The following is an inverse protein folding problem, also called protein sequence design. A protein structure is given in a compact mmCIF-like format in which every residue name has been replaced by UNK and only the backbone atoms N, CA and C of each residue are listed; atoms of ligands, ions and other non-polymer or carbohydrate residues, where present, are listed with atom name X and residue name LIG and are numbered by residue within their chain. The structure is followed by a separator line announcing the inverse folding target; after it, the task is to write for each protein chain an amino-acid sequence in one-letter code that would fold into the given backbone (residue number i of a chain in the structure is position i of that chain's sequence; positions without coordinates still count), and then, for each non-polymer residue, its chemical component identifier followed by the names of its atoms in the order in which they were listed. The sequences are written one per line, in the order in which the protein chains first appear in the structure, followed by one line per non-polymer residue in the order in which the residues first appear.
data_IF_783258005111
#
_entry.id   IF_783258005111
#
_cell.length_a   1.000
_cell.length_b   1.000
_cell.length_c   1.000
_cell.angle_alpha   90.00
_cell.angle_beta   90.00
_cell.angle_gamma   90.00
#
_symmetry.space_group_name_H-M   'P 1'
#
loop_
_entity.id
_entity.type
_entity.pdbx_description
1 polymer ?
#
# COMPACT_ATOMS: atom_id res chain seq x y z
N UNK A 1 -10.65 -8.26 4.01
CA UNK A 1 -10.52 -9.54 2.55
C UNK A 1 -11.60 -10.53 3.11
N UNK A 2 -12.25 -11.81 2.59
CA UNK A 2 -12.82 -12.54 3.37
C UNK A 2 -12.12 -13.79 2.63
N UNK A 3 -11.49 -14.64 4.17
CA UNK A 3 -10.54 -16.32 3.71
C UNK A 3 -11.55 -17.30 2.93
N UNK A 4 -11.39 -18.42 2.63
CA UNK A 4 -11.32 -19.50 1.45
C UNK A 4 -12.62 -20.15 2.53
N UNK A 5 -12.89 -19.54 4.15
CA UNK A 5 -14.00 -19.82 4.72
C UNK A 5 -15.16 -18.59 4.48
N UNK A 6 -14.63 -18.02 3.63
CA UNK A 6 -16.01 -16.27 3.76
C UNK A 6 -16.04 -15.47 5.12
N UNK A 7 -15.18 -15.71 5.97
CA UNK A 7 -14.88 -15.29 7.20
C UNK A 7 -14.18 -13.87 6.94
N UNK A 8 -14.45 -12.40 7.41
CA UNK A 8 -14.41 -11.54 6.95
C UNK A 8 -12.81 -11.37 7.78
N UNK A 9 -11.77 -11.16 7.44
CA UNK A 9 -10.52 -10.57 8.19
C UNK A 9 -10.44 -9.56 7.78
N UNK A 10 -9.46 -9.10 8.83
CA UNK A 10 -9.66 -7.15 9.46
C UNK A 10 -8.03 -7.39 9.17
N UNK A 11 -7.01 -6.34 8.29
CA UNK A 11 -5.46 -6.02 8.42
C UNK A 11 -5.92 -4.18 8.97
N UNK A 12 -4.60 -4.08 9.64
CA UNK A 12 -4.27 -2.94 9.65
C UNK A 12 -3.48 -2.92 8.35
N UNK A 13 -4.15 -1.75 7.11
CA UNK A 13 -3.51 -1.28 6.02
C UNK A 13 -2.70 -0.59 6.03
N UNK A 14 -2.47 0.41 6.99
CA UNK A 14 -1.03 1.35 7.30
C UNK A 14 -0.17 0.66 7.75
N UNK A 15 1.17 1.04 6.74
CA UNK A 15 2.63 0.43 7.15
C UNK A 15 3.32 1.63 6.85
N UNK A 16 4.81 1.93 7.78
CA UNK A 16 5.89 2.27 7.30
C UNK A 16 6.57 2.19 6.85
N UNK A 17 7.83 2.73 6.85
CA UNK A 17 9.24 2.59 6.46
C UNK A 17 10.35 1.99 7.95
N UNK A 18 10.78 1.06 8.05
CA UNK A 18 12.08 0.88 8.95
C UNK A 18 12.53 2.60 9.43
N UNK A 19 12.67 3.38 8.41
CA UNK A 19 13.37 5.02 8.29
C UNK A 19 12.38 5.43 9.88
N UNK A 20 11.06 5.45 9.46
CA UNK A 20 10.50 5.97 9.74
C UNK A 20 9.99 5.33 11.33
N UNK A 21 10.25 4.15 11.47
CA UNK A 21 10.19 3.55 13.05
C UNK A 21 11.41 3.99 13.65
N UNK A 22 12.16 4.28 13.30
CA UNK A 22 13.74 4.80 13.67
C UNK A 22 13.79 5.83 14.22
N UNK A 23 13.24 6.46 13.54
CA UNK A 23 13.07 8.09 13.95
C UNK A 23 11.30 8.47 14.34
N UNK A 24 10.64 7.61 14.97
CA UNK A 24 9.80 7.90 15.24
C UNK A 24 8.88 8.71 14.76
N UNK A 25 8.55 8.59 13.64
CA UNK A 25 8.15 9.37 12.61
C UNK A 25 6.69 8.18 12.16
N UNK A 26 5.87 7.94 13.24
CA UNK A 26 4.58 7.28 13.10
C UNK A 26 3.65 7.61 14.11
N UNK A 27 2.11 7.70 13.71
CA UNK A 27 1.17 7.77 14.06
C UNK A 27 0.67 6.48 14.52
N UNK A 28 0.34 5.63 15.83
CA UNK A 28 -0.03 4.81 16.61
C UNK A 28 -1.79 5.05 16.55
N UNK A 29 -2.06 5.83 16.92
CA UNK A 29 -3.64 6.43 16.79
C UNK A 29 -4.24 7.40 15.69
N UNK A 30 -4.77 7.50 15.00
CA UNK A 30 -5.67 8.56 14.20
C UNK A 30 -6.84 9.22 14.72
N UNK A 31 -7.42 10.16 14.96
CA UNK A 31 -8.83 10.44 15.21
C UNK A 31 -9.24 10.64 13.93
N UNK A 32 -10.64 10.16 13.62
CA UNK A 32 -11.45 10.00 12.56
C UNK A 32 -12.55 11.09 12.55
N UNK A 33 -13.21 11.32 13.44
CA UNK A 33 -14.60 11.90 13.87
C UNK A 33 -15.30 11.25 14.98
N UNK A 34 -16.16 12.43 15.67
CA UNK A 34 -17.34 11.36 16.89
C UNK A 34 -16.33 11.17 17.71
N UNK A 35 -15.29 11.34 18.29
CA UNK A 35 -14.71 11.17 19.41
C UNK A 35 -14.05 9.38 18.83
N UNK A 36 -13.82 9.06 17.73
CA UNK A 36 -14.03 7.77 17.28
C UNK A 36 -12.50 7.55 16.57
N UNK A 37 -11.47 7.23 17.60
CA UNK A 37 -10.17 7.11 17.36
C UNK A 37 -9.78 5.47 16.57
N UNK A 38 -9.18 5.33 15.79
CA UNK A 38 -8.43 3.92 15.10
C UNK A 38 -7.33 3.93 15.43
N UNK A 39 -6.46 2.82 16.18
CA UNK A 39 -5.58 1.88 16.34
C UNK A 39 -4.96 1.71 14.90
N UNK A 40 -3.83 1.69 15.00
CA UNK A 40 -2.97 1.01 14.08
C UNK A 40 -2.02 0.37 14.80
N UNK A 41 -1.93 0.21 16.29
CA UNK A 41 -0.78 -0.54 16.99
C UNK A 41 -1.26 -2.29 16.51
N UNK A 42 -0.12 -2.84 16.14
CA UNK A 42 0.02 -4.63 15.78
C UNK A 42 0.33 -4.95 17.42
N UNK A 43 0.10 -6.60 17.63
CA UNK A 43 0.41 -7.28 18.13
C UNK A 43 1.12 -8.30 17.90
N UNK A 44 0.60 -8.49 16.40
CA UNK A 44 1.32 -9.30 15.88
C UNK A 44 1.74 -9.39 14.23
N UNK A 45 2.32 -10.17 13.30
CA UNK A 45 2.38 -9.99 11.93
C UNK A 45 1.13 -10.06 11.47
N UNK A 46 0.58 -11.11 11.74
CA UNK A 46 -0.54 -11.48 10.94
C UNK A 46 -1.68 -10.19 11.35
N UNK A 47 -1.25 -9.30 12.21
CA UNK A 47 -2.69 -8.34 11.72
C UNK A 47 -2.13 -7.52 10.82
N UNK A 48 -1.16 -7.49 10.39
CA UNK A 48 -0.73 -6.04 9.42
C UNK A 48 -0.71 -6.75 7.89
N UNK A 49 -0.76 -5.76 7.02
CA UNK A 49 -1.42 -6.55 5.99
C UNK A 49 0.09 -6.90 5.28
N UNK A 50 1.26 -5.92 5.48
CA UNK A 50 2.86 -6.61 5.24
C UNK A 50 3.10 -7.24 6.05
N UNK A 51 2.55 -8.25 7.03
CA UNK A 51 2.83 -9.43 7.59
C UNK A 51 3.84 -8.89 8.25
N UNK A 52 3.46 -8.06 9.05
CA UNK A 52 5.66 -7.37 9.51
C UNK A 52 5.05 -6.45 10.44
N UNK A 53 5.23 -6.74 11.74
CA UNK A 53 4.78 -5.90 12.96
C UNK A 53 5.85 -5.66 13.95
N UNK A 54 6.29 -4.65 14.09
CA UNK A 54 7.91 -4.21 15.01
C UNK A 54 7.41 -3.10 15.77
N UNK A 55 8.07 -2.94 17.10
CA UNK A 55 7.18 -2.38 17.95
C UNK A 55 6.21 -2.04 18.27
N UNK A 56 5.10 -2.59 17.95
CA UNK A 56 3.43 -2.09 17.88
C UNK A 56 3.08 -1.51 16.52
N UNK A 57 4.09 -1.28 15.59
CA UNK A 57 3.85 -0.81 14.26
C UNK A 57 4.04 -1.71 13.18
N UNK A 58 3.22 -1.81 12.11
CA UNK A 58 3.04 -2.56 11.11
C UNK A 58 4.25 -1.79 9.71
N UNK A 59 5.12 -2.22 9.75
CA UNK A 59 6.00 -1.89 9.00
C UNK A 59 6.00 -2.74 7.12
N UNK A 60 6.61 -1.94 6.16
CA UNK A 60 6.86 -2.64 5.14
C UNK A 60 7.92 -3.74 5.21
N UNK A 61 7.87 -5.47 4.45
CA UNK A 61 8.67 -6.21 4.55
C UNK A 61 9.10 -6.39 3.33
N UNK A 62 10.34 -6.33 3.56
CA UNK A 62 12.10 -6.24 2.71
C UNK A 62 12.18 -7.12 2.35
N UNK A 63 11.61 -8.69 3.08
CA UNK A 63 11.84 -10.06 2.70
C UNK A 63 10.60 -10.58 1.83
N UNK A 64 9.45 -10.25 1.70
CA UNK A 64 8.58 -10.56 1.30
C UNK A 64 7.55 -9.03 1.43
N UNK A 65 7.85 -8.62 0.26
CA UNK A 65 6.93 -7.12 -0.03
C UNK A 65 5.39 -7.61 -0.51
N UNK A 66 4.16 -7.07 0.18
CA UNK A 66 2.79 -6.67 0.11
C UNK A 66 2.87 -6.72 -1.81
N UNK A 67 2.06 -7.84 -2.66
CA UNK A 67 1.78 -7.44 -3.91
C UNK A 67 0.82 -6.65 -4.22
N UNK A 68 0.79 -5.71 -4.76
CA UNK A 68 -0.41 -4.43 -5.21
C UNK A 68 -0.62 -4.60 -6.97
N UNK A 69 -1.84 -5.11 -7.06
CA UNK A 69 -1.91 -5.43 -8.33
C UNK A 69 -3.07 -4.51 -8.80
N UNK A 70 -2.82 -3.07 -9.82
CA UNK A 70 -3.41 -2.37 -10.45
C UNK A 70 -3.71 -2.41 -11.74
N UNK A 71 -4.83 -1.40 -12.74
CA UNK A 71 -4.41 -0.81 -13.60
C UNK A 71 -3.99 0.08 -14.10
N UNK A 72 -2.64 -0.06 -15.19
CA UNK A 72 -2.09 0.93 -15.87
C UNK A 72 -2.72 1.86 -16.47
N UNK A 73 -3.16 2.55 -16.77
CA UNK A 73 -4.25 3.34 -17.82
C UNK A 73 -2.68 3.97 -18.68
N UNK A 74 -3.36 3.93 -19.81
CA UNK A 74 -2.42 4.16 -20.96
C UNK A 74 -3.04 5.23 -22.45
N UNK A 75 -3.03 6.73 -22.49
CA UNK A 75 -3.54 7.68 -23.04
C UNK A 75 -2.89 8.04 -24.09
N UNK A 76 -2.63 7.32 -25.08
CA UNK A 76 -1.67 7.96 -25.94
C UNK A 76 -2.22 7.30 -27.32
N UNK A 77 -2.96 8.50 -28.25
CA UNK A 77 -3.42 8.26 -29.43
C UNK A 77 -4.92 7.16 -29.42
N UNK A 78 -4.47 5.99 -28.59
CA UNK A 78 -5.63 5.05 -28.11
C UNK A 78 -5.32 5.10 -26.79
N UNK A 79 -6.81 4.81 -25.96
CA UNK A 79 -7.01 4.11 -24.81
C UNK A 79 -6.74 2.72 -24.95
N UNK A 80 -5.86 2.25 -23.37
CA UNK A 80 -6.15 1.59 -23.19
C UNK A 80 -5.22 1.12 -21.91
N UNK A 81 -5.69 -0.27 -20.92
CA UNK A 81 -5.34 -0.37 -20.10
C UNK A 81 -5.21 -2.05 -19.46
N UNK A 82 -3.69 -2.35 -18.71
CA UNK A 82 -3.15 -3.36 -18.80
C UNK A 82 -3.29 -3.56 -17.03
N UNK A 83 -3.40 -4.59 -16.68
CA UNK A 83 -3.23 -5.17 -14.99
C UNK A 83 -1.48 -5.19 -14.54
N UNK A 84 -0.78 -4.60 -14.04
CA UNK A 84 0.22 -4.75 -13.51
C UNK A 84 0.28 -4.85 -11.57
N UNK A 85 1.23 -5.82 -11.75
CA UNK A 85 1.45 -5.71 -9.81
C UNK A 85 2.65 -5.66 -9.58
N UNK A 86 3.10 -5.30 -8.17
CA UNK A 86 4.13 -5.15 -7.87
C UNK A 86 4.52 -4.58 -6.51
N UNK A 87 5.13 -3.91 -5.76
CA UNK A 87 5.33 -3.26 -4.27
C UNK A 87 3.93 -2.63 -4.38
N UNK A 88 3.59 -2.44 -3.48
CA UNK A 88 2.58 -1.91 -2.52
C UNK A 88 2.96 -0.29 -2.35
N UNK A 89 2.31 0.66 -2.79
CA UNK A 89 2.45 2.51 -2.52
C UNK A 89 2.69 2.41 -1.13
N UNK A 90 3.40 3.02 -1.24
CA UNK A 90 4.36 4.03 -0.03
C UNK A 90 5.54 2.91 0.65
N UNK A 91 6.08 1.58 -0.26
CA UNK A 91 6.77 0.76 -0.22
C UNK A 91 8.14 1.56 -0.59
N UNK A 92 9.24 0.90 -0.17
CA UNK A 92 10.60 1.43 -1.20
C UNK A 92 10.70 0.10 -2.55
N UNK A 93 11.05 1.78 -3.04
CA UNK A 93 11.72 1.54 -4.70
C UNK A 93 12.54 2.18 -4.91
N UNK A 94 13.42 1.59 -6.19
CA UNK A 94 14.12 2.07 -6.53
C UNK A 94 14.07 2.47 -8.20
N UNK A 95 12.98 1.66 -8.83
CA UNK A 95 12.74 1.93 -10.44
C UNK A 95 11.23 1.70 -11.08
N UNK A 96 10.68 2.62 -10.94
CA UNK A 96 9.14 2.33 -11.75
C UNK A 96 8.40 0.90 -11.60
N UNK A 97 9.03 0.24 -12.48
CA UNK A 97 8.66 -1.22 -12.41
C UNK A 97 8.87 -2.19 -11.67
N UNK A 98 9.20 -1.79 -10.19
CA UNK A 98 8.76 -2.34 -9.04
C UNK A 98 7.99 -2.11 -8.02
N UNK A 99 6.78 -1.33 -8.39
CA UNK A 99 5.82 -0.69 -7.83
C UNK A 99 4.77 -0.97 -8.80
N UNK A 100 3.85 -1.41 -8.43
CA UNK A 100 2.46 -1.90 -8.89
C UNK A 100 2.08 -0.95 -9.76
N UNK A 101 1.95 0.09 -9.21
CA UNK A 101 1.59 1.64 -10.08
C UNK A 101 2.43 1.70 -10.98
N UNK A 102 3.43 1.06 -11.13
CA UNK A 102 4.82 1.71 -12.15
C UNK A 102 5.19 3.51 -11.96
N UNK A 103 4.71 3.50 -10.50
CA UNK A 103 5.64 5.10 -10.47
C UNK A 103 6.28 5.01 -8.65
N UNK A 104 7.61 5.17 -9.40
CA UNK A 104 8.74 4.85 -7.98
C UNK A 104 8.84 6.36 -8.20
N UNK A 105 8.52 7.17 -7.15
CA UNK A 105 8.83 8.83 -6.40
C UNK A 105 10.24 8.86 -5.86
N UNK A 106 11.21 9.07 -7.04
CA UNK A 106 12.25 8.89 -6.88
C UNK A 106 13.19 9.76 -5.82
N UNK A 107 12.67 10.80 -5.60
CA UNK A 107 12.70 12.12 -4.44
C UNK A 107 12.84 11.20 -2.78
N UNK A 108 11.74 10.26 -3.20
CA UNK A 108 11.19 9.75 -1.62
C UNK A 108 11.62 8.13 -1.80
N UNK A 109 12.08 7.88 -2.78
CA UNK A 109 12.44 6.20 -3.02
C UNK A 109 11.06 5.44 -2.90
N UNK A 110 9.89 5.95 -2.80
CA UNK A 110 9.07 4.92 -2.35
C UNK A 110 8.03 4.82 -3.80
N UNK A 111 7.07 3.77 -3.41
CA UNK A 111 5.80 4.28 -4.43
C UNK A 111 4.65 4.22 -4.54
N UNK A 112 4.56 4.98 -5.44
CA UNK A 112 3.38 6.59 -5.57
C UNK A 112 2.09 6.01 -6.19
N UNK A 113 1.08 6.17 -6.10
CA UNK A 113 0.00 6.16 -6.60
C UNK A 113 0.18 6.15 -8.54
N UNK A 114 -0.62 5.35 -9.41
CA UNK A 114 -0.45 5.10 -10.20
C UNK A 114 -0.89 7.08 -10.58
N UNK A 115 -0.10 6.88 -12.18
CA UNK A 115 0.13 8.83 -13.15
C UNK A 115 -1.51 8.92 -13.51
N UNK A 116 -1.84 7.70 -13.68
CA UNK A 116 -3.39 8.13 -14.47
C UNK A 116 -4.10 7.15 -14.00
N UNK A 117 -5.39 7.97 -14.04
CA UNK A 117 -6.82 6.80 -13.56
C UNK A 117 -7.53 6.32 -14.89
N UNK A 118 -8.71 5.43 -14.46
CA UNK A 118 -9.76 5.25 -15.48
C UNK A 118 -9.96 6.52 -15.99
N UNK A 119 -10.70 6.88 -17.49
CA UNK A 119 -11.71 8.18 -17.66
C UNK A 119 -13.61 7.59 -17.76
N UNK A 120 -13.94 8.21 -17.77
CA UNK A 120 -15.32 8.13 -17.67
C UNK A 120 -15.86 7.67 -19.26
N UNK A 121 -15.05 6.96 -20.15
CA UNK A 121 -15.17 6.87 -21.34
C UNK A 121 -14.58 4.65 -21.50
N UNK A 122 -13.95 4.52 -20.02
CA UNK A 122 -13.62 3.16 -20.08
C UNK A 122 -14.85 2.44 -19.53
N UNK A 123 -15.70 2.87 -19.16
CA UNK A 123 -16.86 1.89 -18.94
C UNK A 123 -18.05 2.00 -20.43
N UNK A 124 -17.41 0.78 -21.04
CA UNK A 124 -18.47 0.38 -22.20
C UNK A 124 -18.26 -1.24 -22.29
#
# INVERSE_FOLDING_TARGET
MKDESGNIKRYISKSYTCRDLKLHNYNAVKFVRYNIYLSYECISDSQCLTNKCIDGVCIFNEENSTEFCTSIYINLFIRFSYMHCGKIIGDICKKDKECGSKNCLLQENICGDPPDGPSDSDIN
#
